data_IF_386800274398
#
_entry.id   IF_386800274398
#
_cell.length_a   1.000
_cell.length_b   1.000
_cell.length_c   1.000
_cell.angle_alpha   90.00
_cell.angle_beta   90.00
_cell.angle_gamma   90.00
#
_symmetry.space_group_name_H-M   'P 1'
#
loop_
_entity.id
_entity.type
_entity.pdbx_description
1 polymer ?
#
# COMPACT_ATOMS: atom_id res chain seq x y z
N UNK A 1 -13.00 -9.39 -10.88
CA UNK A 1 -13.88 -8.28 -10.44
C UNK A 1 -13.96 -8.87 -8.81
N UNK A 2 -14.08 -7.41 -8.02
CA UNK A 2 -14.32 -8.25 -6.54
C UNK A 2 -15.91 -8.42 -6.68
N UNK A 3 -16.50 -8.74 -5.67
CA UNK A 3 -17.99 -9.55 -5.54
C UNK A 3 -18.29 -8.26 -4.58
N UNK A 4 -19.95 -8.40 -5.13
CA UNK A 4 -20.70 -7.42 -4.58
C UNK A 4 -20.84 -7.09 -2.51
N UNK A 5 -20.15 -8.37 -2.09
CA UNK A 5 -20.09 -8.42 -0.59
C UNK A 5 -18.65 -7.92 -0.69
N UNK A 6 -17.57 -8.53 -1.27
CA UNK A 6 -16.23 -7.62 -1.42
C UNK A 6 -16.22 -5.94 -1.23
N UNK A 7 -17.11 -5.08 -2.70
CA UNK A 7 -17.14 -4.01 -2.62
C UNK A 7 -18.01 -3.26 -1.43
N UNK A 8 -19.05 -4.22 -1.00
CA UNK A 8 -19.38 -3.93 0.45
C UNK A 8 -18.09 -3.65 1.54
N UNK A 9 -17.53 -4.49 1.88
CA UNK A 9 -16.45 -4.66 2.68
C UNK A 9 -15.35 -3.74 2.63
N UNK A 10 -14.76 -3.37 1.72
CA UNK A 10 -13.90 -2.22 0.94
C UNK A 10 -15.05 -0.76 1.05
N UNK A 11 -16.28 -0.50 1.03
CA UNK A 11 -17.03 0.49 1.29
C UNK A 11 -17.04 0.95 2.71
N UNK A 12 -17.01 -0.12 3.29
CA UNK A 12 -17.62 -0.05 5.32
C UNK A 12 -15.92 0.10 5.83
N UNK A 13 -15.47 -0.27 5.28
CA UNK A 13 -13.61 0.16 5.72
C UNK A 13 -13.13 1.42 5.50
N UNK A 14 -13.47 2.04 4.21
CA UNK A 14 -13.25 3.43 3.84
C UNK A 14 -14.17 4.16 4.70
N UNK A 15 -15.58 3.90 4.83
CA UNK A 15 -16.41 4.68 6.20
C UNK A 15 -15.99 4.69 7.72
N UNK A 16 -15.64 3.63 7.84
CA UNK A 16 -15.21 3.14 9.11
C UNK A 16 -14.06 4.67 9.07
N UNK A 17 -13.01 4.13 8.17
CA UNK A 17 -11.80 5.35 8.50
C UNK A 17 -11.75 6.73 8.21
N UNK A 18 -12.50 7.10 7.19
CA UNK A 18 -13.43 8.36 7.45
C UNK A 18 -14.08 8.79 8.58
N UNK A 19 -15.16 8.01 9.00
CA UNK A 19 -15.30 8.57 10.29
C UNK A 19 -14.54 8.91 11.23
N UNK A 20 -13.78 8.10 11.67
CA UNK A 20 -12.82 8.28 12.53
C UNK A 20 -12.01 9.44 12.31
N UNK A 21 -11.32 9.54 11.21
CA UNK A 21 -10.18 10.71 10.80
C UNK A 21 -11.15 11.68 11.34
N UNK A 22 -12.58 12.09 10.52
CA UNK A 22 -13.28 13.49 10.99
C UNK A 22 -13.52 13.44 12.35
N UNK A 23 -13.56 11.98 13.46
CA UNK A 23 -13.34 12.70 14.82
C UNK A 23 -12.59 13.26 15.22
N UNK A 24 -10.91 12.70 15.05
CA UNK A 24 -9.56 12.86 15.16
C UNK A 24 -9.68 14.40 14.55
N UNK A 25 -10.00 14.85 13.63
CA UNK A 25 -9.30 16.12 13.32
C UNK A 25 -10.66 17.20 14.01
N UNK A 26 -11.17 16.70 14.51
CA UNK A 26 -12.14 17.66 15.24
C UNK A 26 -12.04 17.67 16.88
N UNK A 27 -11.10 17.37 16.88
CA UNK A 27 -10.30 16.80 18.53
C UNK A 27 -8.97 17.28 18.63
N UNK A 28 -8.64 17.13 17.70
CA UNK A 28 -6.62 17.14 17.59
C UNK A 28 -6.65 17.95 16.32
N UNK A 29 -6.82 17.35 14.98
CA UNK A 29 -6.36 17.83 13.81
C UNK A 29 -5.72 19.39 13.76
N UNK A 30 -6.48 20.79 14.49
CA UNK A 30 -6.61 21.89 14.15
C UNK A 30 -5.36 22.52 15.21
N UNK A 31 -4.73 21.50 16.11
CA UNK A 31 -3.80 21.78 17.10
C UNK A 31 -2.39 21.49 15.98
N UNK A 32 -2.69 20.38 15.15
CA UNK A 32 -1.60 19.96 14.47
C UNK A 32 -0.98 20.97 13.21
N UNK A 33 -1.93 21.71 12.63
CA UNK A 33 -2.16 22.59 11.74
C UNK A 33 -1.52 24.49 12.59
N UNK A 34 -1.88 23.97 13.80
CA UNK A 34 -1.30 25.52 14.95
C UNK A 34 0.10 25.81 15.11
N UNK A 35 0.38 24.54 15.74
CA UNK A 35 1.79 23.63 16.28
C UNK A 35 2.44 24.10 14.77
N UNK A 36 3.61 24.98 14.60
CA UNK A 36 4.19 25.69 14.12
C UNK A 36 5.16 25.35 15.07
N UNK A 37 6.39 24.29 15.72
CA UNK A 37 7.18 24.09 16.08
C UNK A 37 7.28 24.11 17.81
N UNK A 38 7.57 22.77 18.15
CA UNK A 38 7.69 22.30 19.45
C UNK A 38 8.15 21.12 19.47
N UNK A 39 9.29 20.32 20.14
CA UNK A 39 10.07 19.30 20.14
C UNK A 39 9.24 18.40 21.02
N UNK A 40 8.95 16.99 20.71
CA UNK A 40 8.67 16.19 21.42
C UNK A 40 9.84 14.95 22.13
N UNK A 41 10.01 15.07 23.39
CA UNK A 41 10.50 14.14 23.59
C UNK A 41 9.84 12.93 24.21
N UNK A 42 10.46 11.53 24.17
CA UNK A 42 10.47 10.09 24.34
C UNK A 42 10.51 9.90 25.52
N UNK A 43 9.69 8.35 26.19
CA UNK A 43 9.90 7.59 27.34
C UNK A 43 9.81 6.28 26.48
N UNK A 44 11.35 5.61 26.75
CA UNK A 44 11.39 4.13 26.69
C UNK A 44 10.87 3.60 27.60
N UNK A 45 10.69 1.96 27.22
CA UNK A 45 10.30 0.82 28.44
C UNK A 45 10.79 -0.21 27.89
N UNK A 46 11.47 -1.03 28.11
CA UNK A 46 12.24 -2.47 27.84
C UNK A 46 11.31 -3.47 27.19
N UNK A 47 11.41 -4.15 26.14
CA UNK A 47 10.84 -5.20 26.20
C UNK A 47 11.60 -5.65 24.70
N UNK A 48 11.93 -7.39 25.07
CA UNK A 48 12.67 -8.71 24.20
C UNK A 48 13.30 -8.52 22.87
N UNK A 49 14.11 -9.19 22.29
CA UNK A 49 14.75 -9.31 21.24
C UNK A 49 14.39 -9.75 20.24
N UNK A 50 13.27 -10.07 20.26
CA UNK A 50 12.27 -10.95 19.49
C UNK A 50 10.80 -9.68 19.45
N UNK A 51 10.43 -9.37 18.50
CA UNK A 51 9.31 -8.32 18.04
C UNK A 51 7.79 -8.93 17.60
N UNK A 52 6.82 -8.63 17.72
CA UNK A 52 5.34 -9.27 17.00
C UNK A 52 5.72 -8.35 15.80
N UNK A 53 5.02 -9.30 14.09
CA UNK A 53 5.27 -8.86 13.06
C UNK A 53 4.19 -9.57 12.10
N UNK A 54 4.07 -8.30 11.44
CA UNK A 54 2.69 -8.90 10.31
C UNK A 54 2.97 -9.26 9.10
N UNK A 55 4.44 -9.69 8.49
CA UNK A 55 5.15 -10.52 7.75
C UNK A 55 4.47 -11.42 7.58
N UNK A 56 3.64 -12.31 6.55
CA UNK A 56 3.13 -13.33 6.68
C UNK A 56 4.50 -14.60 6.19
N UNK A 57 4.29 -15.01 7.70
CA UNK A 57 5.21 -16.88 7.55
C UNK A 57 5.66 -16.70 9.02
N UNK A 58 6.15 -14.96 9.51
CA UNK A 58 7.18 -14.73 10.56
C UNK A 58 6.33 -13.92 11.12
N UNK A 59 5.61 -14.38 12.20
CA UNK A 59 4.70 -13.68 13.36
C UNK A 59 5.65 -13.20 14.35
N UNK A 60 6.86 -13.70 14.25
CA UNK A 60 8.16 -12.88 15.46
C UNK A 60 9.33 -12.91 14.49
N UNK A 61 9.57 -11.87 14.65
CA UNK A 61 11.10 -11.48 14.01
C UNK A 61 12.00 -11.21 15.33
N UNK A 62 13.16 -11.65 15.26
CA UNK A 62 14.67 -11.13 16.11
C UNK A 62 14.76 -11.47 15.44
N UNK A 63 16.24 -10.12 16.03
CA UNK A 63 17.83 -9.33 15.18
C UNK A 63 19.05 -10.38 15.68
N UNK A 64 18.43 -11.43 16.56
CA UNK A 64 19.52 -12.35 16.45
C UNK A 64 19.81 -13.50 15.61
N UNK A 65 18.86 -13.77 14.92
CA UNK A 65 18.83 -14.86 13.96
C UNK A 65 17.58 -13.99 12.80
N UNK A 66 17.84 -13.86 11.94
CA UNK A 66 17.09 -13.32 10.49
C UNK A 66 17.02 -14.56 10.14
N UNK A 67 16.06 -14.53 8.83
CA UNK A 67 15.63 -15.53 8.16
C UNK A 67 15.08 -14.62 6.66
N UNK A 68 15.78 -15.69 5.78
CA UNK A 68 15.51 -15.44 4.46
C UNK A 68 14.02 -16.27 4.03
N UNK A 69 13.22 -15.69 3.21
CA UNK A 69 11.83 -16.10 2.30
C UNK A 69 11.50 -15.63 0.88
N UNK A 70 11.03 -15.82 0.57
CA UNK A 70 10.52 -15.43 -0.86
C UNK A 70 9.33 -14.79 -1.54
N UNK A 71 8.86 -13.85 -1.58
CA UNK A 71 7.97 -13.18 -1.78
C UNK A 71 7.46 -12.13 -3.22
N UNK A 72 6.36 -12.80 -3.31
CA UNK A 72 5.68 -10.98 -4.04
C UNK A 72 5.62 -9.74 -3.69
N UNK A 73 6.06 -8.00 -3.46
CA UNK A 73 6.15 -7.65 -3.00
C UNK A 73 5.02 -6.52 -3.97
N UNK A 74 3.95 -5.64 -3.08
CA UNK A 74 2.98 -4.85 -3.78
C UNK A 74 2.83 -3.81 -3.39
N UNK A 75 3.64 -2.58 -4.11
CA UNK A 75 3.59 -1.30 -3.55
C UNK A 75 2.44 -0.44 -4.02
N UNK A 76 1.61 -0.22 -3.54
CA UNK A 76 0.12 0.78 -3.52
C UNK A 76 0.55 2.17 -2.78
N UNK A 77 0.46 3.50 -3.73
CA UNK A 77 1.01 4.63 -3.54
C UNK A 77 -0.14 5.70 -4.48
N UNK A 78 -0.11 6.39 -3.69
CA UNK A 78 -1.12 8.08 -4.22
C UNK A 78 -0.50 8.96 -4.83
N UNK A 79 -0.99 8.88 -6.32
CA UNK A 79 -0.73 9.84 -7.09
C UNK A 79 -0.54 11.64 -6.90
N UNK A 80 0.15 12.02 -7.00
CA UNK A 80 0.42 14.01 -6.43
C UNK A 80 -0.06 13.97 -5.28
N UNK A 81 0.06 13.47 -3.69
CA UNK A 81 0.04 13.90 -2.30
C UNK A 81 0.64 14.74 -2.13
N UNK A 82 1.26 14.79 -2.58
CA UNK A 82 2.06 16.33 -2.43
C UNK A 82 1.85 17.28 -2.81
N UNK A 83 1.05 17.66 -3.86
CA UNK A 83 0.38 18.51 -4.43
C UNK A 83 -0.73 18.97 -3.75
N UNK A 84 -1.76 17.37 -3.20
CA UNK A 84 -2.58 17.72 -2.24
C UNK A 84 -2.36 18.54 -1.03
N UNK A 85 -1.49 18.12 -0.58
CA UNK A 85 -1.10 18.56 0.76
C UNK A 85 -0.71 20.43 0.72
N UNK A 86 -0.06 20.97 -0.36
CA UNK A 86 -0.03 22.01 -1.31
C UNK A 86 -1.01 23.15 -1.71
N UNK A 87 -1.88 22.14 -1.79
CA UNK A 87 -3.16 22.90 -2.34
C UNK A 87 -4.63 24.17 -1.38
N UNK A 88 -4.82 24.89 -0.85
CA UNK A 88 -5.15 25.35 0.06
C UNK A 88 -6.49 25.46 -0.02
N UNK A 89 -7.20 24.98 -1.21
CA UNK A 89 -8.82 24.73 -0.85
C UNK A 89 -9.06 23.60 -2.38
N UNK A 90 -9.08 22.50 -1.93
CA UNK A 90 -9.85 21.34 -2.91
C UNK A 90 -11.11 22.00 -2.80
N UNK A 91 -12.11 22.14 -1.49
CA UNK A 91 -13.26 22.29 -1.31
C UNK A 91 -13.81 23.26 -0.28
N UNK A 92 -14.63 23.72 -0.27
CA UNK A 92 -15.49 24.50 0.81
C UNK A 92 -15.36 23.57 2.37
N UNK A 93 -15.55 22.42 2.26
CA UNK A 93 -15.60 21.23 3.17
C UNK A 93 -14.44 21.27 3.96
N UNK A 94 -13.51 21.70 3.24
CA UNK A 94 -11.87 21.07 3.62
C UNK A 94 -10.84 23.20 3.23
N UNK A 95 -10.57 23.05 4.79
CA UNK A 95 -9.94 24.34 5.14
C UNK A 95 -8.21 24.18 4.75
N UNK A 96 -8.03 22.82 5.18
CA UNK A 96 -6.34 23.07 4.70
C UNK A 96 -5.94 21.59 3.74
N UNK A 97 -4.98 21.80 3.11
CA UNK A 97 -4.18 20.57 2.34
C UNK A 97 -4.22 19.34 2.85
N UNK A 98 -3.57 19.35 4.61
CA UNK A 98 -3.29 18.38 5.60
C UNK A 98 -4.23 17.77 5.75
N UNK A 99 -5.73 18.61 6.07
CA UNK A 99 -6.73 17.75 5.92
C UNK A 99 -7.18 17.13 4.91
N UNK A 100 -7.11 17.30 3.89
CA UNK A 100 -7.34 16.75 2.59
C UNK A 100 -6.65 15.62 2.47
N UNK A 101 -5.19 15.71 2.89
CA UNK A 101 -4.53 14.21 2.29
C UNK A 101 -4.49 13.26 3.99
N UNK A 102 -4.80 13.83 4.95
CA UNK A 102 -5.21 12.97 5.88
C UNK A 102 -6.43 12.14 5.57
N UNK A 103 -7.71 12.85 5.13
CA UNK A 103 -8.60 12.05 5.10
C UNK A 103 -8.64 11.27 3.91
N UNK A 104 -7.99 11.74 2.73
CA UNK A 104 -8.00 10.73 1.60
C UNK A 104 -6.82 9.42 1.70
N UNK A 105 -6.33 9.69 2.43
CA UNK A 105 -5.27 8.10 3.31
C UNK A 105 -6.01 7.52 4.22
N UNK A 106 -6.81 7.92 4.92
CA UNK A 106 -7.46 7.50 5.71
C UNK A 106 -8.40 6.83 5.39
N UNK A 107 -9.32 7.18 3.79
CA UNK A 107 -9.97 6.30 3.52
C UNK A 107 -9.43 5.02 2.29
N UNK A 108 -8.27 5.56 1.61
CA UNK A 108 -7.46 4.73 1.12
C UNK A 108 -6.66 3.28 1.78
N UNK A 109 -6.28 3.61 2.53
CA UNK A 109 -4.96 2.80 2.93
C UNK A 109 -5.83 1.66 3.65
N UNK A 110 -7.41 2.11 4.42
CA UNK A 110 -7.95 1.27 4.74
C UNK A 110 -8.80 -0.04 3.38
N UNK A 111 -9.00 0.81 2.39
CA UNK A 111 -9.63 0.01 1.49
C UNK A 111 -8.42 -1.16 0.58
N UNK A 112 -7.32 -0.30 0.45
CA UNK A 112 -5.55 -1.22 -0.06
C UNK A 112 -5.99 -1.94 0.99
N UNK A 113 -5.85 -2.32 2.09
CA UNK A 113 -5.60 -3.09 3.26
C UNK A 113 -6.45 -4.45 3.30
N UNK A 114 -7.99 -3.95 2.94
CA UNK A 114 -8.60 -5.12 2.91
C UNK A 114 -9.30 -5.87 1.49
N UNK A 115 -8.50 -5.09 0.71
CA UNK A 115 -8.87 -5.25 -1.09
C UNK A 115 -7.45 -6.48 -1.25
N UNK A 116 -6.45 -6.43 -0.62
CA UNK A 116 -5.15 -7.33 -1.04
C UNK A 116 -5.24 -8.77 0.00
N UNK A 117 -6.39 -8.66 1.62
CA UNK A 117 -6.75 -9.48 2.19
C UNK A 117 -7.33 -10.46 1.64
N UNK A 118 -8.34 -10.19 0.26
CA UNK A 118 -8.94 -11.07 -0.48
C UNK A 118 -8.37 -11.82 -1.28
N UNK A 119 -7.14 -11.67 -1.42
CA UNK A 119 -5.94 -12.50 -2.34
C UNK A 119 -4.97 -13.08 -1.12
N UNK A 120 -4.89 -12.58 0.11
CA UNK A 120 -4.22 -13.01 1.11
C UNK A 120 -2.97 -12.59 1.13
N UNK A 121 -2.79 -11.35 0.32
CA UNK A 121 -1.87 -9.67 0.57
C UNK A 121 -2.16 -9.47 2.32
N UNK A 122 -0.74 -9.38 2.73
CA UNK A 122 -0.93 -8.67 4.12
C UNK A 122 0.25 -7.61 4.01
N UNK A 123 -0.80 -5.96 4.51
CA UNK A 123 -0.02 -5.12 4.59
C UNK A 123 0.86 -5.15 5.83
N UNK A 124 2.41 -4.98 5.57
CA UNK A 124 3.55 -4.89 6.20
C UNK A 124 3.53 -3.46 6.98
N UNK A 125 3.63 -2.63 6.48
CA UNK A 125 4.08 -1.48 5.95
C UNK A 125 2.88 -0.36 5.71
N UNK A 126 2.76 0.64 6.27
CA UNK A 126 1.95 1.85 5.82
C UNK A 126 3.18 3.13 5.45
N UNK A 127 3.16 3.62 4.65
CA UNK A 127 4.59 4.69 3.89
C UNK A 127 3.61 5.94 2.82
N UNK A 128 3.49 6.59 4.15
CA UNK A 128 2.66 8.14 4.02
C UNK A 128 1.66 7.92 3.67
N UNK A 129 1.32 7.83 2.09
CA UNK A 129 -0.06 8.05 1.69
C UNK A 129 0.30 6.27 0.63
N UNK A 130 1.33 5.78 0.81
CA UNK A 130 1.04 4.54 0.73
C UNK A 130 0.93 3.05 1.25
N UNK A 131 1.45 2.34 0.15
CA UNK A 131 1.14 0.63 1.74
C UNK A 131 2.26 -0.22 0.45
N UNK A 132 2.81 -1.08 1.74
CA UNK A 132 3.97 -2.21 1.45
C UNK A 132 2.92 -3.23 1.79
N UNK A 133 2.67 -4.31 0.70
CA UNK A 133 1.91 -5.17 0.63
C UNK A 133 2.68 -6.51 0.33
N UNK A 134 2.57 -7.36 1.17
CA UNK A 134 3.83 -8.86 0.94
C UNK A 134 2.57 -10.06 0.26
N UNK A 135 3.24 -10.86 -0.33
CA UNK A 135 2.53 -11.86 -0.30
C UNK A 135 3.79 -13.42 -0.03
N UNK A 136 3.69 -13.92 0.47
CA UNK A 136 4.81 -15.42 0.74
C UNK A 136 4.40 -16.21 -0.23
N UNK A 137 5.29 -16.28 -1.45
CA UNK A 137 5.39 -17.51 -2.28
C UNK A 137 5.43 -18.96 -2.04
N UNK A 138 4.24 -19.50 -2.29
CA UNK A 138 4.34 -20.69 -2.00
C UNK A 138 4.95 -21.69 -2.70
N UNK A 139 6.00 -22.21 -2.70
CA UNK A 139 7.00 -22.60 -3.57
C UNK A 139 6.53 -24.01 -4.06
N UNK A 140 5.08 -24.44 -3.84
CA UNK A 140 4.58 -25.60 -4.57
C UNK A 140 3.36 -25.04 -5.83
N UNK A 141 3.16 -23.70 -5.18
CA UNK A 141 1.73 -22.90 -6.56
C UNK A 141 2.75 -21.49 -5.94
N UNK A 142 4.04 -21.17 -6.79
CA UNK A 142 4.22 -19.47 -7.52
C UNK A 142 3.72 -19.06 -8.04
N UNK A 143 2.80 -19.79 -8.76
CA UNK A 143 2.21 -18.98 -9.97
C UNK A 143 0.77 -18.21 -9.55
N UNK A 144 0.23 -19.08 -8.54
CA UNK A 144 -0.70 -18.55 -8.16
C UNK A 144 -1.18 -18.00 -7.17
N UNK A 145 0.36 -17.44 -6.52
CA UNK A 145 0.70 -16.70 -5.36
C UNK A 145 0.63 -15.16 -6.41
N UNK A 146 1.82 -15.12 -7.12
CA UNK A 146 1.86 -14.07 -8.48
C UNK A 146 0.39 -14.06 -8.91
N UNK A 147 -0.35 -13.95 -9.64
CA UNK A 147 -1.81 -14.05 -10.19
C UNK A 147 -2.73 -13.40 -8.48
N UNK A 148 -2.61 -14.22 -7.21
CA UNK A 148 -3.39 -13.20 -6.23
C UNK A 148 -2.76 -12.48 -6.40
N UNK A 149 -1.11 -11.40 -6.15
CA UNK A 149 -0.49 -9.92 -6.04
C UNK A 149 -1.15 -9.32 -7.01
N UNK A 150 -1.44 -9.85 -8.33
CA UNK A 150 -1.59 -8.87 -9.76
C UNK A 150 -3.77 -8.51 -9.35
N UNK A 151 -4.15 -10.31 -8.98
CA UNK A 151 -5.68 -9.77 -8.87
C UNK A 151 -5.95 -8.29 -7.91
N UNK A 152 -5.35 -8.37 -6.53
CA UNK A 152 -5.31 -7.25 -5.63
C UNK A 152 -4.90 -5.93 -6.40
N UNK A 153 -3.40 -5.98 -6.87
CA UNK A 153 -2.93 -5.05 -7.73
C UNK A 153 -4.44 -4.16 -8.44
N UNK A 154 -4.57 -4.75 -9.61
CA UNK A 154 -6.21 -4.97 -10.36
C UNK A 154 -6.81 -4.04 -9.76
N UNK A 155 -7.71 -4.78 -8.42
CA UNK A 155 -8.81 -4.56 -7.37
C UNK A 155 -8.31 -3.07 -7.24
N UNK A 156 -7.02 -2.77 -6.42
CA UNK A 156 -6.67 -1.38 -5.75
C UNK A 156 -6.86 -0.60 -6.71
N UNK A 157 -5.71 -0.09 -8.29
CA UNK A 157 -5.79 0.66 -8.89
C UNK A 157 -7.09 1.10 -9.59
N UNK A 158 -8.38 -0.20 -9.35
CA UNK A 158 -9.85 0.31 -10.10
C UNK A 158 -10.83 0.10 -9.23
N UNK A 159 -11.67 -1.00 -8.90
CA UNK A 159 -12.89 -1.01 -8.28
C UNK A 159 -12.44 -0.21 -6.74
N UNK A 160 -11.63 -0.95 -6.46
CA UNK A 160 -11.49 0.03 -4.85
C UNK A 160 -11.13 1.62 -4.40
N UNK A 161 -10.06 1.63 -5.52
CA UNK A 161 -10.11 3.31 -5.81
C UNK A 161 -11.46 3.88 -6.38
N UNK A 162 -12.41 3.22 -6.80
CA UNK A 162 -13.43 3.94 -7.00
C UNK A 162 -14.47 3.81 -6.25
N UNK A 163 -14.53 2.97 -5.70
CA UNK A 163 -14.75 3.27 -3.91
C UNK A 163 -14.55 4.45 -2.99
N UNK A 164 -13.33 4.63 -3.11
CA UNK A 164 -12.64 5.70 -2.61
C UNK A 164 -13.23 7.10 -3.08
N UNK A 165 -13.13 7.28 -4.56
CA UNK A 165 -13.12 8.18 -5.35
C UNK A 165 -14.76 8.49 -4.48
N UNK A 166 -15.74 7.76 -4.91
CA UNK A 166 -17.21 7.96 -4.46
C UNK A 166 -17.19 8.39 -3.34
N UNK A 167 -16.93 7.83 -2.45
CA UNK A 167 -16.87 8.49 -0.65
C UNK A 167 -16.22 9.80 -0.47
N UNK A 168 -15.27 9.83 -0.87
CA UNK A 168 -14.64 11.67 -0.71
C UNK A 168 -15.03 12.35 -1.76
N UNK A 169 -15.43 12.18 -2.81
CA UNK A 169 -16.74 13.09 -3.37
C UNK A 169 -18.13 13.03 -2.78
N UNK A 170 -18.71 11.99 -2.58
CA UNK A 170 -19.99 12.66 -1.79
C UNK A 170 -19.58 13.30 -0.47
N UNK A 171 -17.96 12.98 0.52
CA UNK A 171 -18.83 13.60 1.68
C UNK A 171 -17.77 14.51 1.74
N UNK A 172 -16.74 14.68 0.96
CA UNK A 172 -16.26 16.52 0.83
C UNK A 172 -16.11 17.31 -0.63
N UNK A 173 -17.06 16.82 -1.69
CA UNK A 173 -16.56 17.29 -2.69
C UNK A 173 -15.24 17.65 -3.40
N UNK A 174 -14.33 16.23 -2.75
CA UNK A 174 -13.05 16.02 -3.49
C UNK A 174 -12.65 15.38 -5.07
N UNK A 175 -11.99 15.94 -5.14
CA UNK A 175 -11.61 15.32 -6.92
C UNK A 175 -10.99 14.04 -6.57
N UNK A 176 -11.19 13.46 -7.55
CA UNK A 176 -10.54 11.77 -7.77
C UNK A 176 -9.33 11.83 -7.42
N UNK A 177 -8.83 10.89 -6.48
CA UNK A 177 -7.40 10.30 -6.25
C UNK A 177 -7.37 9.31 -7.43
N UNK A 178 -5.88 9.39 -7.99
CA UNK A 178 -5.16 8.35 -8.61
C UNK A 178 -4.25 7.91 -7.58
N UNK A 179 -3.90 6.75 -7.79
CA UNK A 179 -2.92 5.60 -7.70
C UNK A 179 -2.32 4.43 -8.40
N UNK A 180 -1.09 4.65 -8.18
CA UNK A 180 -0.51 3.60 -8.86
C UNK A 180 -0.04 2.18 -8.19
N UNK A 181 0.60 1.12 -8.60
CA UNK A 181 0.57 -0.53 -8.10
C UNK A 181 2.20 -1.00 -8.85
N UNK A 182 3.19 -1.10 -8.16
CA UNK A 182 3.95 -1.76 -8.42
C UNK A 182 4.19 -3.27 -8.05
N UNK A 183 4.43 -4.17 -8.67
CA UNK A 183 4.97 -5.89 -8.15
C UNK A 183 6.13 -6.12 -8.60
N UNK A 184 6.94 -6.55 -7.75
CA UNK A 184 7.99 -7.48 -7.78
C UNK A 184 8.51 -8.36 -7.10
N UNK A 185 9.10 -9.48 -7.48
CA UNK A 185 9.53 -10.77 -6.39
C UNK A 185 10.27 -11.30 -6.20
N UNK A 186 10.86 -11.71 -5.61
CA UNK A 186 12.46 -12.40 -5.01
C UNK A 186 12.37 -12.24 -3.78
N UNK A 187 13.91 -12.72 -3.05
CA UNK A 187 13.88 -13.45 -1.70
C UNK A 187 14.12 -12.00 -0.72
N UNK A 188 13.19 -12.06 0.41
CA UNK A 188 13.87 -10.90 1.39
C UNK A 188 14.42 -11.59 2.39
N UNK A 189 15.33 -10.66 3.09
CA UNK A 189 15.74 -10.75 4.61
C UNK A 189 14.83 -10.09 5.21
N UNK A 190 14.41 -10.92 6.21
CA UNK A 190 13.16 -10.76 7.46
C UNK A 190 14.45 -10.42 8.29
N UNK A 191 14.33 -9.11 9.12
CA UNK A 191 15.13 -8.43 10.23
C UNK A 191 14.16 -7.84 11.02
N UNK A 192 14.93 -7.55 12.42
CA UNK A 192 14.60 -5.99 13.42
C UNK A 192 15.67 -4.80 12.69
N UNK A 193 15.31 -3.64 12.49
CA UNK A 193 15.81 -2.81 11.84
C UNK A 193 15.51 -1.81 12.90
N UNK A 194 16.74 -1.02 13.39
CA UNK A 194 16.35 0.33 14.22
C UNK A 194 17.73 0.38 15.37
N UNK A 195 17.94 1.04 16.57
CA UNK A 195 18.50 0.43 17.40
C UNK A 195 18.00 -0.13 18.14
N UNK A 196 18.32 -0.51 19.26
CA UNK A 196 17.82 -2.08 20.36
C UNK A 196 16.48 -1.65 21.03
N UNK A 197 16.42 -0.24 21.28
CA UNK A 197 15.11 -0.06 21.35
C UNK A 197 13.84 0.33 20.63
N UNK A 198 14.01 1.10 19.28
CA UNK A 198 13.06 1.32 18.72
C UNK A 198 13.74 0.17 17.27
N UNK A 199 13.78 -0.78 17.16
CA UNK A 199 13.62 -1.98 16.37
C UNK A 199 12.66 -2.04 15.53
N UNK A 200 12.42 -2.33 14.18
CA UNK A 200 11.17 -2.54 13.65
C UNK A 200 11.48 -4.12 12.90
N UNK A 201 10.65 -5.20 12.85
CA UNK A 201 10.27 -5.95 12.31
C UNK A 201 10.45 -5.38 10.90
N UNK A 202 11.68 -5.98 9.67
CA UNK A 202 11.45 -5.40 8.38
C UNK A 202 11.90 -6.69 7.15
N UNK A 203 10.77 -6.17 6.13
CA UNK A 203 11.60 -7.55 4.91
C UNK A 203 12.14 -6.39 4.18
N UNK A 204 13.73 -6.58 3.91
CA UNK A 204 14.57 -6.57 3.13
C UNK A 204 14.65 -7.09 1.93
N UNK A 205 14.79 -6.69 0.47
CA UNK A 205 14.54 -7.63 -0.73
C UNK A 205 14.14 -6.40 -1.46
N UNK A 206 15.12 -6.79 -3.07
CA UNK A 206 15.00 -6.60 -3.91
C UNK A 206 13.73 -6.13 -4.84
N UNK A 207 12.22 -6.92 -4.80
CA UNK A 207 11.24 -7.02 -4.55
C UNK A 207 10.39 -6.02 -3.70
N UNK A 208 11.01 -5.66 -2.89
CA UNK A 208 10.53 -4.41 -2.02
C UNK A 208 10.94 -3.36 -2.45
N UNK A 209 12.09 -2.58 -3.45
CA UNK A 209 12.38 -1.57 -3.51
C UNK A 209 12.06 -1.17 -5.48
N UNK A 210 12.25 -2.58 -6.43
CA UNK A 210 11.79 -2.51 -7.55
C UNK A 210 9.87 -2.00 -7.08
N UNK A 211 9.05 -2.60 -6.54
CA UNK A 211 7.98 -2.25 -6.51
C UNK A 211 7.47 -1.16 -5.67
N UNK A 212 8.82 -0.51 -5.33
CA UNK A 212 8.05 0.85 -4.48
C UNK A 212 8.36 1.82 -6.10
N UNK A 213 9.49 1.32 -6.78
CA UNK A 213 9.85 2.37 -7.67
C UNK A 213 8.86 2.03 -8.99
N UNK A 214 8.21 0.68 -9.82
CA UNK A 214 6.90 0.43 -10.23
C UNK A 214 5.86 0.77 -10.32
N UNK A 215 5.47 1.98 -8.68
CA UNK A 215 3.94 1.83 -8.21
C UNK A 215 4.00 3.07 -8.38
N UNK A 216 5.59 4.10 -9.26
CA UNK A 216 4.89 5.41 -9.84
C UNK A 216 4.06 5.80 -11.04
N UNK A 217 3.51 4.27 -11.39
CA UNK A 217 1.99 4.89 -12.65
C UNK A 217 0.91 5.18 -11.96
N UNK A 218 -0.10 6.00 -13.42
CA UNK A 218 -1.32 6.61 -12.97
C UNK A 218 -2.38 5.46 -13.33
N UNK A 219 -3.12 4.79 -12.35
CA UNK A 219 -4.04 4.02 -12.38
C UNK A 219 -3.75 2.37 -13.11
N UNK A 220 -2.38 2.14 -13.34
CA UNK A 220 -2.11 1.29 -14.03
C UNK A 220 -1.27 0.02 -12.72
N UNK A 221 -0.94 -1.01 -13.36
CA UNK A 221 -0.35 -2.01 -12.67
C UNK A 221 1.26 -1.84 -13.42
N UNK A 222 2.11 -2.09 -12.79
CA UNK A 222 3.49 -2.16 -13.45
C UNK A 222 4.28 -3.36 -12.64
N UNK A 223 4.73 -3.98 -13.29
CA UNK A 223 5.52 -5.53 -12.29
C UNK A 223 6.96 -5.73 -13.57
N UNK A 224 8.07 -5.86 -12.60
CA UNK A 224 9.26 -6.36 -12.62
C UNK A 224 9.16 -7.39 -13.53
N UNK A 225 10.74 -7.69 -14.23
CA UNK A 225 11.05 -8.36 -15.04
C UNK A 225 10.74 -9.94 -14.33
N UNK A 226 10.88 -10.09 -12.79
CA UNK A 226 10.44 -11.78 -12.00
C UNK A 226 9.15 -11.91 -12.13
N UNK A 227 8.25 -10.42 -12.12
CA UNK A 227 7.04 -10.90 -11.82
C UNK A 227 6.26 -11.47 -13.53
N UNK A 228 6.53 -11.05 -14.54
CA UNK A 228 6.69 -11.04 -15.85
C UNK A 228 6.89 -12.55 -16.09
N UNK A 229 8.39 -12.89 -16.10
CA UNK A 229 8.85 -14.11 -16.20
C UNK A 229 8.14 -15.55 -15.61
N UNK A 230 7.73 -15.39 -14.38
CA UNK A 230 7.04 -16.25 -13.27
C UNK A 230 5.31 -15.96 -13.78
N UNK A 231 4.95 -15.22 -14.74
CA UNK A 231 4.16 -15.22 -14.96
C UNK A 231 3.32 -16.58 -16.26
N UNK A 232 2.13 -17.05 -15.93
CA UNK A 232 1.80 -18.54 -16.87
C UNK A 232 1.84 -18.09 -18.34
N UNK A 233 2.23 -18.46 -19.37
CA UNK A 233 2.07 -18.32 -20.81
C UNK A 233 1.29 -19.10 -21.37
N UNK A 234 -0.05 -19.05 -22.23
CA UNK A 234 -1.20 -19.73 -22.42
C UNK A 234 -1.62 -19.30 -23.71
N UNK A 235 -1.88 -20.22 -24.53
CA UNK A 235 -2.27 -19.62 -26.16
C UNK A 235 -3.84 -18.80 -25.73
N UNK A 236 -3.64 -17.47 -25.88
CA UNK A 236 -5.10 -16.66 -25.98
C UNK A 236 -5.10 -15.95 -24.28
N UNK A 237 -3.52 -15.70 -23.75
CA UNK A 237 -3.98 -15.11 -22.62
C UNK A 237 -4.43 -13.40 -22.81
N UNK A 238 -5.19 -13.37 -22.09
CA UNK A 238 -5.62 -11.95 -21.76
C UNK A 238 -5.26 -11.02 -21.56
N UNK A 239 -3.54 -11.19 -20.73
CA UNK A 239 -2.88 -9.97 -20.65
C UNK A 239 -1.74 -9.56 -21.65
N UNK A 240 -1.46 -8.56 -21.60
CA UNK A 240 0.09 -7.71 -22.49
C UNK A 240 0.44 -7.37 -21.51
N UNK A 241 2.27 -7.50 -22.01
CA UNK A 241 3.14 -6.96 -20.64
C UNK A 241 3.96 -5.47 -21.84
N UNK A 242 3.40 -4.77 -21.60
CA UNK A 242 4.25 -3.87 -22.42
C UNK A 242 5.59 -3.22 -21.55
N UNK A 243 6.82 -3.47 -22.19
CA UNK A 243 7.94 -2.89 -21.56
C UNK A 243 8.29 -1.49 -21.01
N UNK A 244 8.24 -1.30 -20.50
CA UNK A 244 8.54 0.29 -19.75
C UNK A 244 9.38 0.87 -18.96
N UNK A 245 9.86 1.77 -18.88
CA UNK A 245 10.68 2.65 -17.69
C UNK A 245 9.97 3.36 -16.73
N UNK A 246 9.74 3.28 -15.58
CA UNK A 246 9.19 3.90 -14.30
C UNK A 246 10.27 4.23 -13.39
N UNK A 247 10.13 5.63 -13.43
CA UNK A 247 11.27 6.15 -12.63
C UNK A 247 12.62 6.11 -13.12
N UNK A 248 13.35 5.11 -12.40
CA UNK A 248 14.89 4.76 -12.78
C UNK A 248 14.73 3.00 -12.46
N UNK A 249 13.77 1.99 -12.71
CA UNK A 249 13.91 1.27 -13.17
C UNK A 249 12.61 0.67 -14.42
N UNK A 250 13.45 -0.50 -14.84
CA UNK A 250 12.70 -0.84 -16.15
C UNK A 250 12.07 -2.43 -15.84
N UNK A 251 10.86 -2.65 -16.10
CA UNK A 251 9.87 -3.20 -16.56
C UNK A 251 8.22 -3.17 -17.21
N UNK A 252 7.55 -3.76 -16.91
CA UNK A 252 6.06 -4.13 -17.70
C UNK A 252 4.65 -3.35 -17.22
N UNK A 253 4.37 -2.70 -18.07
CA UNK A 253 2.94 -1.94 -17.61
C UNK A 253 1.93 -3.39 -18.03
N UNK A 254 1.28 -3.68 -17.40
CA UNK A 254 0.13 -4.46 -17.65
C UNK A 254 -1.46 -4.00 -18.59
N UNK A 255 -1.32 -4.52 -19.55
CA UNK A 255 -2.86 -4.33 -19.99
C UNK A 255 -3.24 -5.85 -20.30
N UNK A 256 -4.87 -5.11 -19.94
CA UNK A 256 -5.50 -6.53 -20.86
C UNK A 256 -5.69 -6.39 -22.22
N UNK A 257 -6.06 -7.22 -22.88
CA UNK A 257 -6.45 -7.26 -24.74
C UNK A 257 -7.86 -7.38 -24.71
#
# INVERSE_FOLDING_TARGET
MLTSTQERQVSDAVERGLNRAEATWKSVGRQVVLAKSQPVFDHALEEARSKPSSIPGHPWVSGDRPTVDEFVALVVDMRNSSEHLKSRRASAKIEYGFQRVYYETSALLPAVSVTCAFNEGVVTEYLGDGALILFRVDPEDRVETIRQAYRAAKHCVGQSRDIVNRHLQARFDLPEIHIGAGLSMSKALISLVGDDQDAQPKAIGECVWEATKLSGGTNTVHVSESVRSGWPSSKGGLLSFIKTRVKSVDGYRVASK
#
